data_IF_228443457247
#
_entry.id   IF_228443457247
#
_cell.length_a   1.000
_cell.length_b   1.000
_cell.length_c   1.000
_cell.angle_alpha   90.00
_cell.angle_beta   90.00
_cell.angle_gamma   90.00
#
_symmetry.space_group_name_H-M   'P 1'
#
loop_
_entity.id
_entity.type
_entity.pdbx_description
1 polymer ?
#
# COMPACT_ATOMS: atom_id res chain seq x y z
N UNK A 1 -5.06 10.91 -31.24
CA UNK A 1 -5.82 9.90 -29.97
C UNK A 1 -4.04 9.71 -28.90
N UNK A 2 -3.78 10.80 -28.43
CA UNK A 2 -3.01 10.44 -27.07
C UNK A 2 -3.30 9.22 -26.71
N UNK A 3 -3.24 8.22 -26.51
CA UNK A 3 -3.78 7.07 -25.25
C UNK A 3 -2.76 7.93 -24.35
N UNK A 4 -3.81 7.94 -22.69
CA UNK A 4 -3.09 8.54 -21.48
C UNK A 4 -2.87 7.21 -21.05
N UNK A 5 -1.51 7.39 -20.76
CA UNK A 5 -0.61 6.66 -20.16
C UNK A 5 -0.96 6.67 -18.69
N UNK A 6 -2.20 5.44 -18.76
CA UNK A 6 -2.17 4.68 -17.09
C UNK A 6 -0.98 4.15 -16.97
N UNK A 7 -0.56 4.30 -16.26
CA UNK A 7 0.82 3.30 -15.89
C UNK A 7 0.35 1.89 -15.71
N UNK A 8 0.80 1.15 -16.45
CA UNK A 8 0.49 -0.40 -16.39
C UNK A 8 0.46 -0.96 -15.37
N UNK A 9 -0.25 -1.79 -14.82
CA UNK A 9 -0.35 -2.02 -13.84
C UNK A 9 0.65 -3.10 -12.96
N UNK A 10 1.97 -2.28 -12.63
CA UNK A 10 3.00 -2.96 -12.38
C UNK A 10 3.36 -3.69 -10.65
N UNK A 11 3.63 -5.06 -10.79
CA UNK A 11 3.33 -5.97 -9.62
C UNK A 11 4.74 -5.18 -8.99
N UNK A 12 5.79 -4.97 -9.74
CA UNK A 12 7.23 -4.59 -9.13
C UNK A 12 6.67 -3.24 -8.14
N UNK A 13 6.15 -2.35 -8.64
CA UNK A 13 5.74 -1.18 -7.84
C UNK A 13 5.14 -1.65 -6.76
N UNK A 14 3.99 -2.00 -6.62
CA UNK A 14 3.44 -2.28 -5.28
C UNK A 14 3.82 -3.01 -4.84
N UNK A 15 4.84 -4.00 -5.04
CA UNK A 15 5.92 -5.12 -4.43
C UNK A 15 6.76 -4.05 -3.70
N UNK A 16 7.16 -3.15 -4.24
CA UNK A 16 8.16 -1.80 -4.18
C UNK A 16 7.15 -1.06 -2.53
N UNK A 17 6.28 -0.39 -2.98
CA UNK A 17 5.27 -0.02 -1.89
C UNK A 17 5.01 -0.86 -1.10
N UNK A 18 4.87 -2.18 -0.80
CA UNK A 18 4.45 -2.71 0.56
C UNK A 18 5.80 -3.35 1.03
N UNK A 19 7.03 -3.23 0.38
CA UNK A 19 8.12 -3.51 1.37
C UNK A 19 8.90 -2.61 1.57
N UNK A 20 8.33 -1.09 1.13
CA UNK A 20 8.79 0.25 1.93
C UNK A 20 8.06 -0.01 2.92
N UNK A 21 6.69 -0.31 3.17
CA UNK A 21 5.87 0.00 4.37
C UNK A 21 6.45 -0.63 5.00
N UNK A 22 6.86 -2.11 5.19
CA UNK A 22 6.91 -2.97 6.00
C UNK A 22 8.48 -2.82 6.69
N UNK A 23 9.44 -1.86 5.93
CA UNK A 23 10.66 -1.49 6.65
C UNK A 23 11.07 -0.28 7.18
N UNK A 24 9.89 0.60 7.07
CA UNK A 24 9.82 1.74 7.67
C UNK A 24 7.65 1.81 7.86
N UNK A 25 7.62 1.60 9.21
CA UNK A 25 6.36 2.02 9.75
C UNK A 25 5.82 2.99 9.69
N UNK A 26 6.53 4.15 10.25
CA UNK A 26 6.77 5.62 10.32
C UNK A 26 6.27 6.12 8.97
N UNK A 27 6.77 6.00 8.10
CA UNK A 27 6.09 6.31 6.72
C UNK A 27 4.60 5.95 6.30
N UNK A 28 3.94 5.37 7.26
CA UNK A 28 2.43 4.79 7.08
C UNK A 28 1.70 5.92 6.75
N UNK A 29 1.86 6.47 7.96
CA UNK A 29 0.84 7.72 7.57
C UNK A 29 0.84 8.68 6.77
N UNK A 30 1.96 9.11 6.09
CA UNK A 30 2.34 9.78 4.26
C UNK A 30 2.35 9.11 3.55
N UNK A 31 1.90 7.64 3.49
CA UNK A 31 1.74 6.65 2.19
C UNK A 31 0.46 6.76 2.47
N UNK A 32 -0.23 6.17 3.58
CA UNK A 32 -2.10 5.39 3.36
C UNK A 32 -2.85 6.82 3.20
N UNK A 33 -2.49 8.19 3.45
CA UNK A 33 -2.87 9.57 2.82
C UNK A 33 -3.27 9.44 1.72
N UNK A 34 -2.45 8.77 0.89
CA UNK A 34 -2.06 8.80 -0.86
C UNK A 34 -2.93 7.16 -1.21
N UNK A 35 -2.81 6.55 -0.78
CA UNK A 35 -2.97 5.04 -1.17
C UNK A 35 -3.24 4.59 -0.60
N UNK A 36 -4.95 3.65 -0.87
CA UNK A 36 -5.55 2.72 -0.54
C UNK A 36 -5.35 1.47 -1.03
N UNK A 37 -5.97 0.39 -0.19
CA UNK A 37 -6.05 -1.12 -0.66
C UNK A 37 -6.77 -1.05 -2.30
N UNK A 38 -7.84 -0.66 -2.41
CA UNK A 38 -7.97 -0.86 -3.44
C UNK A 38 -7.32 -0.02 -5.15
N UNK A 39 -5.93 0.71 -4.63
CA UNK A 39 -5.00 1.18 -5.45
C UNK A 39 -4.37 0.27 -6.45
N UNK A 40 -4.30 -0.73 -5.39
CA UNK A 40 -3.50 -2.43 -6.22
C UNK A 40 -4.36 -3.18 -6.53
N UNK A 41 -3.68 -3.18 -7.99
CA UNK A 41 -4.34 -3.99 -8.77
C UNK A 41 -3.98 -5.57 -8.55
N UNK A 42 -3.48 -6.09 -7.70
CA UNK A 42 -3.08 -7.59 -7.58
C UNK A 42 -4.11 -7.68 -6.20
N UNK A 43 -5.15 -8.43 -6.56
CA UNK A 43 -5.59 -9.11 -5.04
C UNK A 43 -4.79 -9.62 -3.63
N UNK A 44 -3.96 -10.43 -4.01
CA UNK A 44 -2.61 -10.12 -3.15
C UNK A 44 -2.27 -9.02 -2.27
N UNK A 45 -1.97 -8.47 -2.91
CA UNK A 45 -1.13 -6.69 -2.37
C UNK A 45 -2.00 -5.89 -1.95
N UNK A 46 -3.88 -6.01 -2.42
CA UNK A 46 -5.07 -5.67 -1.57
C UNK A 46 -4.67 -5.92 -0.17
N UNK A 47 -4.81 -7.27 -0.29
CA UNK A 47 -5.01 -7.98 1.22
C UNK A 47 -3.82 -7.79 1.93
N UNK A 48 -2.73 -7.63 1.70
CA UNK A 48 -1.49 -7.73 2.31
C UNK A 48 -1.31 -6.00 3.03
N UNK A 49 -1.59 -5.39 1.88
CA UNK A 49 -2.13 -4.02 2.21
C UNK A 49 -2.87 -3.82 3.60
N UNK A 50 -4.24 -4.48 3.70
CA UNK A 50 -5.29 -3.81 4.03
C UNK A 50 -4.74 -4.90 5.52
N UNK A 51 -4.63 -5.80 5.79
CA UNK A 51 -3.72 -6.47 7.07
C UNK A 51 -2.59 -5.71 7.67
N UNK A 52 -1.53 -4.96 6.95
CA UNK A 52 -0.34 -4.25 7.64
C UNK A 52 -1.60 -2.97 8.64
N UNK A 53 -2.35 -2.06 7.71
CA UNK A 53 -3.00 -1.55 8.95
C UNK A 53 -3.09 -1.96 9.43
N UNK A 54 -4.43 -2.93 9.76
CA UNK A 54 -5.24 -3.49 10.60
C UNK A 54 -3.62 -3.88 12.01
N UNK A 55 -2.47 -4.60 11.49
CA UNK A 55 -1.71 -4.79 12.70
C UNK A 55 -0.99 -3.61 13.17
N UNK A 56 -1.03 -2.29 12.17
CA UNK A 56 -0.38 -1.38 12.92
C UNK A 56 -1.77 -0.65 13.99
N UNK A 57 -2.86 -0.43 13.36
CA UNK A 57 -3.99 -0.02 14.32
C UNK A 57 -3.66 -0.63 15.57
N UNK A 58 -3.56 -1.59 15.47
CA UNK A 58 -3.91 -2.56 17.02
C UNK A 58 -2.47 -2.04 17.71
N UNK A 59 -1.30 -1.99 17.14
CA UNK A 59 -0.14 -1.71 18.03
C UNK A 59 -0.08 -0.57 18.62
N UNK A 60 -0.87 0.55 17.53
CA UNK A 60 -0.86 1.97 18.11
C UNK A 60 -2.05 1.97 19.34
N UNK A 61 -2.76 1.22 19.50
CA UNK A 61 -4.07 1.00 20.02
C UNK A 61 -3.82 0.23 21.61
N UNK A 62 -2.50 -0.57 21.69
CA UNK A 62 -2.02 -1.49 23.06
C UNK A 62 -1.52 -0.45 23.98
N UNK A 63 -2.20 0.26 24.57
CA UNK A 63 -2.08 1.66 25.28
C UNK A 63 -3.19 1.77 26.58
#
# INVERSE_FOLDING_TARGET
MEGLKMPPHSLEAEQSVLGGLMLDNERWDNVSERVVSNDFFSRPHRLIFTEMQRLLEMSRLSI
#
